data_IF_497852070522
#
_entry.id   IF_497852070522
#
_cell.length_a   1.000
_cell.length_b   1.000
_cell.length_c   1.000
_cell.angle_alpha   90.00
_cell.angle_beta   90.00
_cell.angle_gamma   90.00
#
_symmetry.space_group_name_H-M   'P 1'
#
loop_
_entity.id
_entity.type
_entity.pdbx_description
1 polymer ?
#
# COMPACT_ATOMS: atom_id res chain seq x y z
N UNK A 1 -3.44 -1.08 -3.04
CA UNK A 1 -2.99 -0.16 -4.41
C UNK A 1 -1.77 -0.74 -4.83
N UNK A 2 -1.52 -0.67 -5.94
CA UNK A 2 -0.63 -1.29 -6.84
C UNK A 2 0.68 -0.05 -7.33
N UNK A 3 2.00 -0.49 -7.14
CA UNK A 3 2.81 0.85 -7.32
C UNK A 3 4.27 0.26 -8.08
N UNK A 4 4.90 0.98 -9.18
CA UNK A 4 5.99 0.43 -9.58
C UNK A 4 6.82 1.26 -8.65
N UNK A 5 8.62 0.64 -8.91
CA UNK A 5 9.73 1.01 -8.16
C UNK A 5 9.80 3.19 -8.25
N UNK A 6 9.53 3.39 -9.37
CA UNK A 6 9.52 4.85 -9.86
C UNK A 6 8.75 5.92 -8.51
N UNK A 7 7.33 5.26 -8.69
CA UNK A 7 6.01 5.88 -8.30
C UNK A 7 5.51 5.73 -6.96
N UNK A 8 6.22 4.52 -6.10
CA UNK A 8 5.79 4.13 -4.96
C UNK A 8 5.91 5.58 -3.84
N UNK A 9 6.96 6.20 -3.83
CA UNK A 9 6.50 7.22 -2.86
C UNK A 9 5.15 7.86 -3.24
N UNK A 10 4.60 8.95 -4.02
CA UNK A 10 3.47 9.23 -4.56
C UNK A 10 2.54 8.39 -4.14
N UNK A 11 2.20 7.03 -4.57
CA UNK A 11 1.30 6.44 -3.97
C UNK A 11 0.99 5.87 -2.89
N UNK A 12 2.27 5.73 -2.20
CA UNK A 12 1.98 6.14 -0.35
C UNK A 12 1.65 7.23 0.08
N UNK A 13 2.11 8.92 -0.45
CA UNK A 13 1.54 9.38 0.07
C UNK A 13 -0.11 9.77 0.04
N UNK A 14 -0.32 9.58 -1.14
CA UNK A 14 -1.83 9.22 -1.70
C UNK A 14 -2.91 8.25 -0.88
N UNK A 15 -2.00 7.56 -0.40
CA UNK A 15 -2.96 6.01 0.13
C UNK A 15 -2.60 6.81 1.76
N UNK A 16 -1.96 7.21 2.50
CA UNK A 16 -1.75 8.08 3.64
C UNK A 16 -3.06 8.79 3.70
N UNK A 17 -3.14 9.86 3.22
CA UNK A 17 -4.03 11.03 2.54
C UNK A 17 -5.59 10.62 2.50
N UNK A 18 -5.66 9.73 2.45
CA UNK A 18 -7.07 8.54 2.13
C UNK A 18 -7.12 7.71 2.78
N UNK A 19 -5.94 6.88 3.29
CA UNK A 19 -6.35 6.18 4.99
C UNK A 19 -6.38 6.83 6.25
N UNK A 20 -5.35 7.58 6.28
CA UNK A 20 -4.76 8.32 7.63
C UNK A 20 -4.33 7.50 8.06
N UNK A 21 -3.51 6.51 7.56
CA UNK A 21 -2.80 5.08 7.43
C UNK A 21 -1.41 5.00 6.91
N UNK A 22 -0.23 4.09 7.55
CA UNK A 22 0.91 4.20 6.54
C UNK A 22 0.28 2.55 5.99
N UNK A 23 0.31 2.67 4.48
CA UNK A 23 0.79 1.28 4.24
C UNK A 23 1.49 0.43 4.17
N UNK A 24 1.18 -0.90 4.37
CA UNK A 24 2.44 -2.15 4.41
C UNK A 24 2.29 -2.32 2.99
N UNK A 25 3.65 -2.81 2.52
CA UNK A 25 4.53 -2.90 1.30
C UNK A 25 4.65 -4.37 1.21
N UNK A 26 4.34 -4.84 0.23
CA UNK A 26 4.95 -6.24 -0.14
C UNK A 26 4.84 -6.47 -1.76
N UNK A 27 6.10 -7.23 -1.99
CA UNK A 27 6.41 -7.38 -3.17
C UNK A 27 5.64 -8.65 -4.13
N UNK A 28 4.75 -7.78 -5.11
CA UNK A 28 3.91 -8.58 -5.78
C UNK A 28 5.27 -9.45 -7.01
N UNK A 29 4.22 -10.81 -6.64
CA UNK A 29 5.29 -12.07 -7.35
C UNK A 29 5.06 -11.53 -9.42
N UNK A 30 5.80 -11.95 -9.95
CA UNK A 30 6.37 -11.71 -11.05
C UNK A 30 5.24 -12.39 -12.03
N UNK A 31 4.36 -13.15 -11.67
CA UNK A 31 3.51 -14.63 -12.05
C UNK A 31 2.01 -13.21 -11.99
N UNK A 32 2.24 -11.94 -11.40
CA UNK A 32 0.89 -11.28 -11.27
C UNK A 32 0.96 -10.18 -11.91
N UNK A 33 0.28 -9.96 -13.28
CA UNK A 33 0.56 -8.48 -13.91
C UNK A 33 -0.55 -7.57 -13.37
N UNK A 34 -0.02 -6.72 -12.44
CA UNK A 34 -0.65 -5.76 -11.96
C UNK A 34 -0.14 -4.29 -12.21
N UNK A 35 -1.10 -2.98 -12.98
CA UNK A 35 -0.46 -1.83 -13.09
C UNK A 35 -0.16 -1.05 -12.00
N UNK A 36 0.32 -0.25 -11.72
CA UNK A 36 0.73 1.03 -11.18
C UNK A 36 -0.28 1.99 -11.49
N UNK A 37 -1.18 2.39 -10.14
CA UNK A 37 -1.88 3.27 -10.06
C UNK A 37 -1.66 4.84 -10.97
N UNK A 38 -0.28 4.90 -10.56
CA UNK A 38 0.03 6.26 -11.22
C UNK A 38 0.69 6.10 -13.03
N UNK A 39 1.34 5.42 -13.31
CA UNK A 39 1.68 5.52 -14.53
C UNK A 39 1.08 4.85 -15.55
N UNK A 40 0.41 3.86 -14.71
CA UNK A 40 -0.38 2.22 -15.61
C UNK A 40 1.06 1.25 -15.96
N UNK A 41 2.18 1.47 -15.87
CA UNK A 41 3.44 0.54 -16.27
C UNK A 41 3.33 -0.46 -15.40
N UNK A 42 4.22 -2.06 -15.26
CA UNK A 42 4.14 -3.00 -14.76
C UNK A 42 4.53 -2.41 -12.69
N UNK A 43 3.91 -3.05 -12.30
CA UNK A 43 3.92 -2.78 -10.53
C UNK A 43 4.66 -3.88 -9.96
N UNK A 44 5.43 -3.54 -8.81
CA UNK A 44 6.19 -4.39 -8.15
C UNK A 44 5.95 -4.29 -6.76
N UNK A 45 5.04 -3.73 -6.45
CA UNK A 45 4.66 -3.28 -4.80
C UNK A 45 3.03 -3.16 -4.68
N UNK A 46 2.79 -4.02 -3.80
CA UNK A 46 1.46 -4.12 -3.35
C UNK A 46 1.30 -2.83 -1.72
N UNK A 47 0.35 -2.10 -2.01
CA UNK A 47 -0.54 -1.55 -0.78
C UNK A 47 -1.23 -2.08 -0.19
N UNK A 48 -1.45 -2.30 1.13
CA UNK A 48 -2.69 -2.35 2.35
C UNK A 48 -2.07 -2.06 2.96
N UNK A 49 -3.74 -1.97 3.67
CA UNK A 49 -3.63 -1.60 5.41
C UNK A 49 -3.44 -3.19 5.94
N UNK A 50 -2.19 -3.16 6.67
CA UNK A 50 -1.77 -4.11 7.86
C UNK A 50 -3.30 -3.72 9.07
N UNK A 51 -4.11 -4.93 9.29
CA UNK A 51 -5.18 -4.47 9.82
C UNK A 51 -4.11 -4.80 11.35
N UNK A 52 -3.51 -3.71 11.56
CA UNK A 52 -3.10 -3.75 13.31
C UNK A 52 -4.73 -3.67 13.97
N UNK A 53 -5.05 -4.48 14.82
CA UNK A 53 -5.72 -5.30 15.40
C UNK A 53 -5.56 -4.14 16.70
N UNK A 54 -5.97 -2.94 16.73
CA UNK A 54 -6.62 -2.10 17.89
C UNK A 54 -6.45 -2.67 19.36
N UNK A 55 -5.61 -2.69 19.46
CA UNK A 55 -5.39 -3.14 21.00
C UNK A 55 -6.27 -1.96 22.15
N UNK A 56 -7.60 -2.74 22.17
CA UNK A 56 -8.33 -2.34 23.34
C UNK A 56 -8.38 -3.97 24.26
N UNK A 57 -8.27 -3.56 25.25
CA UNK A 57 -8.70 -2.44 26.32
C UNK A 57 -7.96 -1.90 27.50
N UNK A 58 -8.09 -0.67 27.99
CA UNK A 58 -7.91 -0.49 29.41
C UNK A 58 -9.28 -0.04 30.07
N UNK A 59 -9.53 -0.66 30.67
CA UNK A 59 -11.12 -0.27 31.53
C UNK A 59 -10.36 0.50 32.72
N UNK A 60 -11.14 1.36 33.12
CA UNK A 60 -10.85 1.79 34.60
C UNK A 60 -11.72 1.51 35.63
#
# INVERSE_FOLDING_TARGET
MYACEEHIDFVMEDFIDQYNAAPTLELIKATEDKPCVWCKQHAVYSLTLEEEMEETPVAD
#
